data_IF_058263122342
#
_entry.id   IF_058263122342
#
_cell.length_a   1.000
_cell.length_b   1.000
_cell.length_c   1.000
_cell.angle_alpha   90.00
_cell.angle_beta   90.00
_cell.angle_gamma   90.00
#
_symmetry.space_group_name_H-M   'P 1'
#
loop_
_entity.id
_entity.type
_entity.pdbx_description
1 polymer ?
#
# COMPACT_ATOMS: atom_id res chain seq x y z
N UNK A 1 13.20 -5.41 -15.82
CA UNK A 1 12.71 -4.25 -15.11
C UNK A 1 11.82 -4.79 -13.88
N UNK A 2 10.97 -5.28 -14.12
CA UNK A 2 9.42 -5.99 -13.96
C UNK A 2 9.45 -6.67 -12.60
N UNK A 3 10.71 -7.88 -13.00
CA UNK A 3 11.63 -8.70 -11.65
C UNK A 3 11.89 -7.92 -10.53
N UNK A 4 12.76 -6.54 -10.62
CA UNK A 4 13.36 -6.10 -9.15
C UNK A 4 12.10 -5.43 -8.12
N UNK A 5 11.17 -5.10 -8.87
CA UNK A 5 9.97 -4.52 -8.52
C UNK A 5 9.46 -5.32 -7.40
N UNK A 6 9.15 -6.37 -7.32
CA UNK A 6 8.23 -6.98 -6.53
C UNK A 6 9.24 -8.49 -5.94
N UNK A 7 10.84 -8.32 -6.11
CA UNK A 7 11.53 -8.88 -5.21
C UNK A 7 11.55 -8.64 -3.41
N UNK A 8 11.24 -7.57 -3.27
CA UNK A 8 11.16 -7.52 -2.06
C UNK A 8 9.95 -8.23 -1.16
N UNK A 9 8.87 -8.09 -2.42
CA UNK A 9 7.42 -8.98 -1.55
C UNK A 9 7.67 -10.60 -1.51
N UNK A 10 8.48 -11.38 -2.69
CA UNK A 10 8.97 -12.41 -2.40
C UNK A 10 9.59 -12.68 -1.61
N UNK A 11 10.57 -11.78 -1.62
CA UNK A 11 11.72 -12.00 0.02
C UNK A 11 10.74 -11.90 1.15
N UNK A 12 9.78 -11.33 1.66
CA UNK A 12 8.56 -10.90 2.44
C UNK A 12 7.65 -12.17 2.59
N UNK A 13 7.56 -12.77 1.44
CA UNK A 13 6.27 -13.88 1.35
C UNK A 13 7.48 -14.99 2.19
N UNK A 14 8.69 -15.71 1.55
CA UNK A 14 9.48 -15.97 1.89
C UNK A 14 9.84 -16.56 3.11
N UNK A 15 10.30 -15.00 4.07
CA UNK A 15 10.43 -15.18 5.34
C UNK A 15 9.02 -15.00 6.53
N UNK A 16 7.75 -14.97 5.66
CA UNK A 16 6.56 -14.84 6.40
C UNK A 16 6.81 -16.43 6.26
N UNK A 17 6.51 -16.95 5.26
CA UNK A 17 6.31 -18.71 5.32
C UNK A 17 7.41 -19.59 6.49
N UNK A 18 8.62 -18.84 6.13
CA UNK A 18 9.10 -19.94 7.28
C UNK A 18 9.18 -19.30 8.81
N UNK A 19 8.71 -18.18 8.83
CA UNK A 19 8.09 -17.60 10.15
C UNK A 19 6.77 -18.62 10.85
N UNK A 20 5.85 -19.31 9.77
CA UNK A 20 4.98 -19.63 9.88
C UNK A 20 5.03 -20.85 10.73
N UNK A 21 6.33 -21.60 10.16
CA UNK A 21 7.13 -23.01 10.25
C UNK A 21 7.27 -23.33 12.07
N UNK A 22 7.62 -22.11 12.62
CA UNK A 22 8.52 -21.46 13.66
C UNK A 22 7.17 -21.18 14.46
N UNK A 23 5.96 -20.92 14.72
CA UNK A 23 5.21 -20.35 15.28
C UNK A 23 4.53 -21.64 16.36
N UNK A 24 4.24 -20.84 17.62
CA UNK A 24 3.66 -21.67 18.84
C UNK A 24 2.21 -21.88 18.88
N UNK A 25 1.95 -20.65 18.50
CA UNK A 25 0.80 -20.44 19.49
C UNK A 25 -0.50 -20.35 17.70
N UNK A 26 -1.56 -20.76 17.95
CA UNK A 26 -2.42 -20.48 16.88
C UNK A 26 -2.61 -18.95 16.60
N UNK A 27 -2.88 -17.23 17.55
CA UNK A 27 -2.91 -16.18 17.57
C UNK A 27 -1.53 -15.90 16.66
N UNK A 28 -0.32 -15.77 17.03
CA UNK A 28 0.89 -15.72 16.18
C UNK A 28 0.76 -16.48 14.82
N UNK A 29 0.27 -17.28 14.22
CA UNK A 29 -0.27 -18.21 13.40
C UNK A 29 -0.45 -17.52 12.66
N UNK A 30 -2.21 -16.77 12.93
CA UNK A 30 -3.10 -16.43 12.06
C UNK A 30 -2.43 -14.77 11.72
N UNK A 31 -1.79 -14.11 13.08
CA UNK A 31 -0.88 -12.72 12.47
C UNK A 31 -0.33 -13.10 11.47
N UNK A 32 0.58 -13.52 11.51
CA UNK A 32 1.82 -14.32 10.05
C UNK A 32 1.03 -14.02 8.88
N UNK A 33 0.05 -15.39 8.94
CA UNK A 33 -0.85 -15.71 7.86
C UNK A 33 -1.91 -14.33 7.29
N UNK A 34 -2.38 -13.93 8.07
CA UNK A 34 -2.65 -12.55 7.56
C UNK A 34 -1.95 -11.51 6.67
N UNK A 35 -0.74 -11.44 7.28
CA UNK A 35 0.55 -10.31 6.21
C UNK A 35 0.76 -11.08 4.99
N UNK A 36 0.86 -12.80 5.08
CA UNK A 36 0.96 -13.30 3.61
C UNK A 36 -0.10 -13.21 2.66
N UNK A 37 -1.13 -13.59 3.15
CA UNK A 37 -2.26 -12.84 2.64
C UNK A 37 -2.36 -11.36 1.80
N UNK A 38 -1.77 -10.67 2.52
CA UNK A 38 -1.65 -9.10 2.43
C UNK A 38 -0.69 -8.90 1.48
N UNK A 39 0.46 -9.19 1.36
CA UNK A 39 1.46 -9.45 0.37
C UNK A 39 1.19 -10.39 -0.93
N UNK A 40 0.42 -11.46 -0.95
CA UNK A 40 -0.01 -12.55 -1.98
C UNK A 40 -0.92 -11.53 -2.35
N UNK A 41 -2.05 -10.61 -1.97
CA UNK A 41 -3.02 -9.63 -2.76
C UNK A 41 -2.39 -8.62 -3.64
N UNK A 42 -1.34 -8.33 -2.73
CA UNK A 42 -0.97 -6.86 -3.47
C UNK A 42 -0.05 -7.15 -4.70
N UNK A 43 0.56 -8.80 -4.60
CA UNK A 43 1.13 -8.93 -5.86
C UNK A 43 0.35 -9.19 -7.17
N UNK A 44 -0.60 -10.30 -6.53
CA UNK A 44 -1.74 -10.02 -7.61
C UNK A 44 -2.11 -9.06 -8.37
N UNK A 45 -2.56 -8.14 -7.28
CA UNK A 45 -3.38 -7.13 -8.33
C UNK A 45 -2.39 -5.97 -8.97
N UNK A 46 -0.74 -6.03 -8.46
CA UNK A 46 0.10 -5.68 -8.76
C UNK A 46 0.82 -6.00 -10.92
N UNK A 47 0.78 -7.39 -11.13
CA UNK A 47 0.37 -8.25 -12.27
C UNK A 47 -1.01 -7.96 -12.82
N UNK A 48 -2.07 -7.87 -12.31
CA UNK A 48 -3.34 -7.54 -13.08
C UNK A 48 -2.76 -6.08 -13.90
N UNK A 49 -2.52 -5.00 -13.01
CA UNK A 49 -2.32 -3.99 -13.29
C UNK A 49 -0.83 -3.20 -14.53
N UNK A 50 -0.67 -4.42 -14.53
CA UNK A 50 1.11 -4.60 -15.56
C UNK A 50 0.61 -5.48 -16.70
N UNK A 51 -0.59 -6.48 -16.67
CA UNK A 51 -1.28 -6.96 -17.39
C UNK A 51 -2.25 -5.99 -18.56
N UNK A 52 -3.15 -5.01 -17.60
CA UNK A 52 -3.72 -4.42 -18.31
C UNK A 52 -2.82 -3.29 -19.41
N UNK A 53 -1.53 -2.83 -18.52
CA UNK A 53 -0.79 -1.55 -18.87
C UNK A 53 -0.42 -2.35 -20.38
N UNK A 54 -0.26 -3.44 -20.34
CA UNK A 54 0.48 -4.30 -21.89
C UNK A 54 -0.54 -4.71 -22.56
N UNK A 55 -2.08 -4.79 -21.86
CA UNK A 55 -3.01 -5.36 -23.24
C UNK A 55 -4.11 -2.87 -23.79
N UNK A 56 -3.48 -2.33 -22.96
CA UNK A 56 -3.70 -0.78 -23.84
C UNK A 56 -2.51 -0.51 -24.87
N UNK A 57 -2.93 -0.03 -25.72
CA UNK A 57 -2.97 0.51 -26.72
C UNK A 57 -1.62 2.23 -26.69
N UNK A 58 -1.82 2.34 -25.61
CA UNK A 58 -1.70 3.81 -25.10
C UNK A 58 -0.70 3.91 -23.90
N UNK A 59 -0.56 2.80 -23.61
CA UNK A 59 0.54 2.75 -22.05
C UNK A 59 -0.42 3.44 -20.42
N UNK A 60 -1.56 3.60 -20.64
CA UNK A 60 -2.48 4.16 -19.75
C UNK A 60 -2.38 3.00 -19.05
N UNK A 61 -3.30 3.59 -18.19
CA UNK A 61 -4.23 2.65 -16.70
C UNK A 61 -5.69 4.03 -16.64
N UNK A 62 -6.62 3.43 -15.71
CA UNK A 62 -7.70 4.18 -15.48
C UNK A 62 -7.49 4.07 -14.00
N UNK A 63 -8.02 5.31 -13.26
CA UNK A 63 -8.06 5.39 -11.67
C UNK A 63 -9.42 4.38 -11.24
N UNK A 64 -10.21 3.78 -12.31
CA UNK A 64 -10.88 2.81 -11.47
C UNK A 64 -10.23 1.58 -11.69
N UNK A 65 -8.79 1.14 -12.87
CA UNK A 65 -7.95 0.18 -12.01
C UNK A 65 -7.27 0.14 -10.92
N UNK A 66 -7.00 1.53 -10.62
CA UNK A 66 -5.96 1.90 -8.96
C UNK A 66 -7.21 1.51 -8.16
N UNK A 67 -8.42 1.75 -8.35
CA UNK A 67 -9.55 1.53 -7.03
C UNK A 67 -9.85 0.50 -7.18
N UNK A 68 -10.47 -0.58 -8.31
CA UNK A 68 -10.17 -1.81 -8.08
C UNK A 68 -9.16 -2.87 -7.00
N UNK A 69 -7.49 -1.78 -7.41
CA UNK A 69 -6.34 -2.86 -7.06
C UNK A 69 -6.23 -2.22 -5.43
N UNK A 70 -7.05 -1.16 -4.56
CA UNK A 70 -6.93 -0.82 -3.70
C UNK A 70 -8.26 -1.41 -3.03
N UNK A 71 -8.89 -1.52 -3.52
CA UNK A 71 -10.34 -2.20 -3.09
C UNK A 71 -10.22 -3.54 -2.29
N UNK A 72 -9.21 -3.99 -3.15
CA UNK A 72 -9.22 -6.13 -2.52
C UNK A 72 -8.03 -5.65 -2.04
N UNK A 73 -6.79 -5.06 -1.97
CA UNK A 73 -5.96 -4.95 -0.84
C UNK A 73 -6.51 -4.27 0.45
N UNK A 74 -7.41 -3.11 0.49
CA UNK A 74 -8.41 -2.97 1.69
C UNK A 74 -8.66 -4.37 2.46
N UNK A 75 -9.32 -4.62 1.51
CA UNK A 75 -10.34 -5.99 2.15
C UNK A 75 -9.25 -7.24 2.86
N UNK A 76 -8.10 -7.18 1.87
CA UNK A 76 -7.09 -8.07 2.83
C UNK A 76 -6.15 -7.79 4.17
N UNK A 77 -6.26 -6.46 3.64
CA UNK A 77 -6.02 -5.68 5.64
C UNK A 77 -6.57 -5.72 6.78
N UNK A 78 -7.88 -6.24 6.37
CA UNK A 78 -8.85 -5.84 7.59
C UNK A 78 -8.95 -7.55 8.44
N UNK A 79 -8.00 -8.22 7.54
CA UNK A 79 -7.60 -9.60 8.18
C UNK A 79 -6.32 -9.26 9.35
N UNK A 80 -5.58 -8.35 8.97
CA UNK A 80 -4.23 -7.63 10.22
C UNK A 80 -5.21 -6.64 11.41
N UNK A 81 -6.25 -6.40 11.12
CA UNK A 81 -7.49 -6.26 12.32
C UNK A 81 -6.81 -4.35 11.86
N UNK A 82 -6.23 -4.05 10.66
CA UNK A 82 -6.13 -2.61 10.39
C UNK A 82 -7.52 -2.52 9.86
N UNK A 83 -8.04 -1.14 10.67
CA UNK A 83 -9.78 0.05 9.85
C UNK A 83 -8.68 0.67 8.53
N UNK A 84 -8.99 0.04 7.44
CA UNK A 84 -8.81 0.70 6.18
C UNK A 84 -9.89 1.33 5.32
N UNK A 85 -9.78 2.33 5.22
CA UNK A 85 -10.58 3.08 4.19
C UNK A 85 -9.71 3.38 2.76
N UNK A 86 -10.25 4.55 1.52
CA UNK A 86 -9.71 4.90 0.52
C UNK A 86 -10.93 5.72 -0.18
N UNK A 87 -10.53 6.40 -1.28
CA UNK A 87 -11.07 7.29 -1.77
C UNK A 87 -9.84 7.96 -2.83
N UNK A 88 -10.62 7.72 -4.38
CA UNK A 88 -9.95 8.15 -5.54
C UNK A 88 -10.86 8.58 -6.51
N UNK A 89 -10.42 10.06 -6.60
CA UNK A 89 -11.01 10.71 -7.35
C UNK A 89 -10.80 10.64 -8.87
N UNK A 90 -12.19 10.99 -9.79
CA UNK A 90 -11.99 10.92 -10.76
C UNK A 90 -11.80 9.23 -11.77
N UNK A 91 -12.68 8.25 -11.14
CA UNK A 91 -12.43 7.23 -11.88
C UNK A 91 -12.28 6.61 -13.27
N UNK A 92 -12.76 7.70 -13.87
CA UNK A 92 -12.96 7.37 -15.35
C UNK A 92 -11.77 7.82 -15.94
N UNK A 93 -10.87 8.83 -15.40
CA UNK A 93 -9.98 9.37 -16.19
C UNK A 93 -8.33 8.35 -16.47
N UNK A 94 -8.05 8.67 -17.49
CA UNK A 94 -7.07 7.75 -18.07
C UNK A 94 -5.80 8.88 -17.67
N UNK A 95 -4.49 7.67 -17.02
CA UNK A 95 -3.33 8.20 -16.89
C UNK A 95 -2.24 7.41 -17.30
N UNK A 96 -1.05 7.86 -17.05
CA UNK A 96 0.06 7.16 -17.45
C UNK A 96 0.55 6.20 -16.32
N UNK A 97 0.40 4.90 -16.82
CA UNK A 97 0.31 3.83 -16.33
C UNK A 97 1.61 3.95 -15.11
N UNK A 98 2.63 4.20 -15.50
CA UNK A 98 3.33 3.93 -14.75
C UNK A 98 3.56 5.22 -12.90
N UNK A 99 2.24 6.62 -13.08
CA UNK A 99 1.70 7.04 -12.04
C UNK A 99 0.93 6.30 -11.30
N UNK A 100 0.15 5.49 -11.95
CA UNK A 100 -0.94 4.42 -11.35
C UNK A 100 -0.15 3.61 -10.44
N UNK A 101 0.81 3.09 -11.00
CA UNK A 101 1.64 2.10 -10.44
C UNK A 101 2.46 2.59 -9.73
N UNK A 102 3.24 3.76 -9.47
CA UNK A 102 4.16 4.01 -8.39
C UNK A 102 2.55 4.58 -7.42
N UNK A 103 1.56 5.12 -7.66
CA UNK A 103 0.22 5.05 -6.61
C UNK A 103 0.64 3.73 -5.70
N UNK A 104 0.26 2.77 -6.20
CA UNK A 104 -0.39 1.38 -5.50
C UNK A 104 1.14 0.72 -5.18
N UNK A 105 2.02 0.77 -5.67
CA UNK A 105 3.84 0.52 -4.59
C UNK A 105 3.87 1.55 -3.40
N UNK A 106 3.48 2.41 -3.49
CA UNK A 106 3.26 3.70 -2.44
C UNK A 106 2.25 3.05 -1.47
N UNK A 107 1.22 2.18 -1.78
CA UNK A 107 0.13 2.43 -0.73
C UNK A 107 0.75 1.09 -0.30
N UNK A 108 1.59 -0.23 -0.72
CA UNK A 108 1.64 -1.24 -0.42
C UNK A 108 2.81 -0.94 0.60
N UNK A 109 3.99 -0.08 0.14
CA UNK A 109 5.32 0.31 0.52
C UNK A 109 4.68 0.64 2.32
N UNK A 110 3.96 1.68 2.33
CA UNK A 110 3.27 2.27 3.38
C UNK A 110 2.52 1.51 4.48
N UNK A 111 2.06 0.63 3.51
CA UNK A 111 1.11 -0.49 4.84
C UNK A 111 2.39 -1.83 5.09
N UNK A 112 3.23 -2.36 4.53
CA UNK A 112 3.87 -3.29 5.13
C UNK A 112 5.31 -2.17 6.18
N UNK A 113 5.68 -1.28 5.94
CA UNK A 113 6.05 -0.38 6.93
C UNK A 113 5.60 -0.38 8.20
N UNK A 114 4.25 -0.12 8.12
CA UNK A 114 3.73 0.32 9.28
C UNK A 114 2.68 -0.92 10.06
N UNK A 115 2.78 -2.16 9.43
CA UNK A 115 2.28 -3.44 9.81
C UNK A 115 1.71 -3.52 11.25
N UNK A 116 3.11 -3.62 12.13
CA UNK A 116 2.91 -3.25 13.14
C UNK A 116 2.34 -2.39 14.51
N UNK A 117 2.39 -1.03 14.08
CA UNK A 117 2.28 -0.35 14.82
C UNK A 117 0.42 0.50 14.46
N UNK A 118 -0.14 0.67 13.17
CA UNK A 118 -1.58 0.94 12.34
C UNK A 118 -2.18 0.42 12.80
N UNK A 119 -3.31 0.94 13.08
CA UNK A 119 -4.23 0.71 13.49
C UNK A 119 -5.53 0.76 12.42
N UNK A 120 -5.02 2.40 11.99
CA UNK A 120 -6.65 2.81 10.86
C UNK A 120 -5.49 3.59 10.03
N UNK A 121 -5.99 3.36 8.84
CA UNK A 121 -5.16 3.77 7.20
C UNK A 121 -6.76 4.62 6.69
N UNK A 122 -6.91 5.78 6.36
CA UNK A 122 -7.78 6.36 5.49
C UNK A 122 -5.99 7.11 3.58
N UNK A 123 -6.65 6.29 3.32
CA UNK A 123 -5.84 6.62 1.67
C UNK A 123 -6.18 7.29 0.92
N UNK A 124 -5.94 8.76 0.09
CA UNK A 124 -6.74 9.29 -0.20
C UNK A 124 -5.87 9.60 -1.87
N UNK A 125 -6.32 9.40 -2.92
CA UNK A 125 -5.35 9.77 -4.36
C UNK A 125 -6.58 11.10 -4.73
N UNK A 126 -6.58 11.84 -5.14
CA UNK A 126 -6.43 12.76 -6.23
C UNK A 126 -5.72 13.51 -7.06
N UNK A 127 -5.91 14.72 -7.93
CA UNK A 127 -5.49 15.16 -8.93
C UNK A 127 -5.72 16.50 -8.89
N UNK A 128 -4.83 17.10 -9.24
CA UNK A 128 -4.20 18.69 -9.51
C UNK A 128 -3.30 18.79 -10.33
N UNK A 129 -4.26 19.73 -11.72
CA UNK A 129 -2.97 20.03 -12.79
C UNK A 129 -2.52 18.90 -13.34
N UNK A 130 -3.11 17.76 -13.66
CA UNK A 130 -2.81 16.41 -14.34
C UNK A 130 -1.46 15.32 -13.72
N UNK A 131 -1.67 16.16 -12.42
CA UNK A 131 -0.54 15.35 -11.06
C UNK A 131 -1.40 14.96 -10.19
N UNK A 132 -1.22 13.35 -10.10
CA UNK A 132 -1.81 12.99 -8.94
C UNK A 132 -0.90 13.31 -7.16
N UNK A 133 -2.01 13.58 -6.52
CA UNK A 133 -1.87 13.85 -5.15
C UNK A 133 -2.08 12.15 -3.91
N UNK A 134 -1.33 12.14 -3.43
CA UNK A 134 -1.78 10.99 -2.32
C UNK A 134 -1.44 11.75 -1.00
N UNK A 135 -2.20 11.97 0.26
CA UNK A 135 -2.39 11.97 1.35
C UNK A 135 -2.99 10.64 2.07
N UNK A 136 -2.37 10.47 3.06
CA UNK A 136 -2.69 9.44 3.64
C UNK A 136 -2.95 9.77 5.30
N UNK A 137 -4.68 9.58 6.06
CA UNK A 137 -4.04 9.55 7.57
C UNK A 137 -4.01 8.24 8.24
N UNK A 138 -3.11 8.23 9.09
CA UNK A 138 -3.10 7.06 9.87
C UNK A 138 -3.03 7.31 11.59
N UNK A 139 -3.08 6.31 11.98
CA UNK A 139 -3.30 5.99 13.59
C UNK A 139 -2.37 4.92 13.67
N UNK A 140 -1.49 5.58 14.62
CA UNK A 140 -0.69 4.66 14.80
C UNK A 140 -0.11 4.52 16.71
N UNK A 141 -0.25 3.31 17.02
CA UNK A 141 -0.41 2.60 18.56
C UNK A 141 1.38 2.47 18.42
N UNK A 142 2.50 3.54 18.29
CA UNK A 142 3.98 3.22 18.43
C UNK A 142 4.10 4.19 19.73
N UNK A 143 4.84 3.99 20.47
CA UNK A 143 5.67 4.64 21.63
C UNK A 143 7.12 5.86 20.83
N UNK A 144 7.27 5.45 19.43
CA UNK A 144 8.00 5.93 18.73
C UNK A 144 7.55 7.18 17.85
N UNK A 145 8.17 8.04 17.19
CA UNK A 145 7.81 9.03 16.01
C UNK A 145 8.15 8.09 14.74
N UNK A 146 6.62 8.13 13.84
CA UNK A 146 6.33 7.29 13.03
C UNK A 146 7.35 7.50 11.61
N UNK A 147 7.66 8.80 11.91
CA UNK A 147 9.29 8.60 10.82
C UNK A 147 10.11 8.20 11.03
N UNK A 148 10.86 7.15 11.81
CA UNK A 148 11.72 5.93 12.36
C UNK A 148 11.20 4.49 11.06
N UNK A 149 9.86 4.65 10.99
CA UNK A 149 9.16 3.94 10.45
C UNK A 149 9.45 3.96 8.83
N UNK A 150 9.45 5.25 8.16
CA UNK A 150 9.43 5.61 7.00
C UNK A 150 10.38 6.62 6.63
N UNK A 151 12.01 6.38 7.33
CA UNK A 151 13.24 6.75 6.87
C UNK A 151 13.53 6.84 5.33
N UNK A 152 13.09 5.41 5.15
CA UNK A 152 13.20 4.77 3.19
C UNK A 152 13.09 5.99 2.60
N UNK A 153 11.92 7.09 3.13
CA UNK A 153 11.37 7.87 1.61
C UNK A 153 11.36 9.57 2.93
N UNK A 154 12.41 10.06 2.45
CA UNK A 154 12.83 11.03 2.85
C UNK A 154 12.27 12.34 2.23
N UNK A 155 11.88 12.04 1.04
CA UNK A 155 10.89 13.38 0.48
C UNK A 155 9.22 12.81 0.63
N UNK A 156 9.08 12.34 1.81
CA UNK A 156 7.41 11.79 2.65
C UNK A 156 7.10 13.50 3.09
N UNK A 157 6.36 14.33 2.90
CA UNK A 157 6.09 15.34 3.68
C UNK A 157 5.01 14.84 5.35
N UNK A 158 6.04 14.47 6.38
CA UNK A 158 5.13 14.43 7.34
C UNK A 158 4.70 14.95 8.61
N UNK A 159 3.20 15.13 9.04
CA UNK A 159 2.89 16.08 10.38
C UNK A 159 2.23 14.99 10.73
N UNK A 160 2.53 15.27 12.16
CA UNK A 160 1.52 14.69 13.63
C UNK A 160 0.07 15.88 13.90
N UNK A 161 -0.59 15.36 13.88
CA UNK A 161 -2.22 16.01 13.71
C UNK A 161 -2.46 16.08 15.31
N UNK A 162 -2.83 14.64 15.93
CA UNK A 162 -2.73 14.27 17.33
C UNK A 162 -1.79 13.90 17.68
N UNK A 163 -1.79 13.36 19.10
CA UNK A 163 -1.22 12.00 19.85
C UNK A 163 -1.59 10.64 18.65
N UNK A 164 -0.94 9.91 18.39
CA UNK A 164 -1.04 8.78 17.57
C UNK A 164 -1.29 8.91 16.17
N UNK A 165 -2.02 10.01 15.69
CA UNK A 165 -2.83 10.59 14.47
C UNK A 165 -1.23 11.52 13.35
N UNK A 166 -0.92 11.06 11.96
CA UNK A 166 -0.39 11.97 11.55
C UNK A 166 -1.09 11.46 9.86
N UNK A 167 -0.56 12.91 9.72
CA UNK A 167 -0.94 13.18 8.34
C UNK A 167 0.40 12.65 7.11
N UNK A 168 0.60 12.04 5.71
CA UNK A 168 1.59 11.88 5.05
C UNK A 168 0.98 12.34 3.44
N UNK A 169 1.74 13.09 3.12
CA UNK A 169 1.94 13.45 1.85
C UNK A 169 3.24 12.77 0.89
N UNK A 170 2.53 12.43 -0.07
CA UNK A 170 3.46 11.67 -1.18
C UNK A 170 3.45 12.72 -2.76
N UNK A 171 4.15 13.11 -3.01
CA UNK A 171 4.05 13.82 -4.11
C UNK A 171 4.22 13.42 -5.08
N UNK A 172 3.39 12.44 -6.13
CA UNK A 172 3.65 11.52 -7.56
C UNK A 172 3.60 12.57 -8.55
N UNK A 173 5.12 12.76 -8.73
CA UNK A 173 5.70 13.73 -9.71
C UNK A 173 5.57 12.59 -11.43
#
# INVERSE_FOLDING_TARGET
MIQSQTLRQYELLSTYMKSLEQTKTREEYNRILSKVVVVGTYLKRWKNLILTRYSSQEDALTMEDLNQSLAESCESLKLCRIRVSYFVQDREKQLHADDVLKCYEFFEWLTEQLFDVVTSVFFRVTQIEDKLQISVHVVCVCQEDIRIYLAEKPELLIQQEEEQEWLIRCPVS
#
